data_IF_492961967456
#
_entry.id   IF_492961967456
#
_cell.length_a   1.000
_cell.length_b   1.000
_cell.length_c   1.000
_cell.angle_alpha   90.00
_cell.angle_beta   90.00
_cell.angle_gamma   90.00
#
_symmetry.space_group_name_H-M   'P 1'
#
loop_
_entity.id
_entity.type
_entity.pdbx_description
1 polymer ?
#
# COMPACT_ATOMS: atom_id res chain seq x y z
N UNK A 1 8.48 15.07 37.28
CA UNK A 1 7.37 14.50 37.17
C UNK A 1 7.29 14.39 35.17
N UNK A 2 7.43 13.04 35.13
CA UNK A 2 7.05 12.47 33.94
C UNK A 2 6.11 13.07 32.55
N UNK A 3 6.04 13.29 31.34
CA UNK A 3 5.06 13.57 30.26
C UNK A 3 5.96 13.17 28.84
N UNK A 4 6.34 12.29 28.83
CA UNK A 4 6.52 11.12 27.41
C UNK A 4 5.64 11.64 26.17
N UNK A 5 4.90 12.62 25.98
CA UNK A 5 3.64 12.23 24.57
C UNK A 5 4.45 11.44 23.25
N UNK A 6 4.01 10.78 23.25
CA UNK A 6 4.59 9.71 22.12
C UNK A 6 4.30 10.23 21.16
N UNK A 7 5.39 10.33 20.36
CA UNK A 7 6.05 10.93 18.71
C UNK A 7 4.49 10.17 18.41
N UNK A 8 3.85 10.39 17.27
CA UNK A 8 3.07 10.19 16.14
C UNK A 8 3.96 9.62 15.65
N UNK A 9 4.27 8.33 14.75
CA UNK A 9 4.70 7.72 14.20
C UNK A 9 4.11 7.29 12.90
N UNK A 10 4.19 8.42 11.79
CA UNK A 10 3.08 8.55 10.58
C UNK A 10 3.66 7.62 9.76
N UNK A 11 3.61 6.08 10.08
CA UNK A 11 4.17 5.72 8.48
C UNK A 11 3.49 5.90 7.59
N UNK A 12 3.94 7.27 6.65
CA UNK A 12 3.44 6.96 5.76
C UNK A 12 3.30 5.73 4.54
N UNK A 13 2.86 5.52 4.01
CA UNK A 13 3.02 4.46 2.65
C UNK A 13 3.39 4.69 1.90
N UNK A 14 4.75 5.03 1.49
CA UNK A 14 5.14 5.53 -0.06
C UNK A 14 5.37 4.48 -0.89
N UNK A 15 4.21 4.72 -2.20
CA UNK A 15 4.17 3.42 -3.13
C UNK A 15 4.90 4.30 -4.11
N UNK A 16 6.54 3.92 -4.12
CA UNK A 16 6.90 4.39 -5.43
C UNK A 16 7.46 2.56 -6.39
N UNK A 17 6.47 2.40 -7.25
CA UNK A 17 6.70 2.03 -8.64
C UNK A 17 7.94 1.53 -8.80
N UNK A 18 8.42 0.59 -8.52
CA UNK A 18 9.98 0.00 -8.83
C UNK A 18 10.52 0.46 -10.18
N UNK A 19 11.57 0.01 -10.77
CA UNK A 19 12.25 0.53 -12.32
C UNK A 19 12.44 -0.58 -12.94
N UNK A 20 11.17 -0.45 -13.59
CA UNK A 20 10.43 -1.90 -14.51
C UNK A 20 9.77 -1.98 -15.41
N UNK A 21 9.16 -0.75 -15.45
CA UNK A 21 7.86 -0.53 -16.32
C UNK A 21 8.10 0.53 -17.80
N UNK A 22 8.00 -0.66 -18.89
CA UNK A 22 8.34 -0.20 -19.80
C UNK A 22 7.20 1.02 -20.43
N UNK A 23 8.53 1.91 -21.38
CA UNK A 23 8.06 3.66 -21.09
C UNK A 23 6.98 3.87 -22.09
N UNK A 24 6.03 2.83 -22.37
CA UNK A 24 4.79 2.73 -23.29
C UNK A 24 3.47 2.51 -22.54
N UNK A 25 3.98 2.33 -21.27
CA UNK A 25 2.68 2.14 -20.05
C UNK A 25 2.64 3.25 -19.32
N UNK A 26 3.27 4.30 -19.50
CA UNK A 26 3.03 5.26 -18.60
C UNK A 26 1.84 6.23 -18.61
N UNK A 27 0.55 5.70 -18.99
CA UNK A 27 -0.50 6.14 -18.43
C UNK A 27 -0.96 6.44 -17.39
N UNK A 28 -0.50 7.57 -16.67
CA UNK A 28 -1.50 8.14 -15.79
C UNK A 28 -1.17 7.40 -14.29
N UNK A 29 -0.46 7.15 -13.73
CA UNK A 29 -0.21 6.93 -12.32
C UNK A 29 -1.04 7.32 -11.32
N UNK A 30 -2.14 7.06 -11.08
CA UNK A 30 -2.80 8.33 -9.74
C UNK A 30 -2.12 7.79 -8.81
N UNK A 31 -2.19 8.82 -7.85
CA UNK A 31 -1.49 8.68 -6.36
C UNK A 31 -2.99 8.40 -5.12
N UNK A 32 -2.94 7.43 -5.11
CA UNK A 32 -4.38 6.95 -3.59
C UNK A 32 -3.66 6.67 -1.93
N UNK A 33 -3.88 7.87 -1.19
CA UNK A 33 -3.61 7.78 -0.36
C UNK A 33 -4.72 7.63 0.86
N UNK A 34 -4.72 6.40 1.33
CA UNK A 34 -5.33 5.39 2.29
C UNK A 34 -5.16 5.53 3.35
N UNK A 35 -6.08 5.48 4.39
CA UNK A 35 -5.58 5.39 6.06
C UNK A 35 -6.44 4.28 6.09
N UNK A 36 -5.53 3.69 7.14
CA UNK A 36 -5.95 2.26 7.57
C UNK A 36 -5.02 2.21 9.14
N UNK A 37 -6.12 1.53 9.86
CA UNK A 37 -5.84 1.10 11.39
C UNK A 37 -4.24 0.94 11.30
N UNK A 38 -3.43 0.87 12.32
CA UNK A 38 -1.88 0.61 12.07
C UNK A 38 -1.45 -0.53 12.36
N UNK A 39 -3.00 -1.52 13.68
CA UNK A 39 -2.93 -3.05 13.50
C UNK A 39 -3.05 -3.73 12.66
N UNK A 40 -3.98 -3.07 11.50
CA UNK A 40 -4.28 -4.08 10.31
C UNK A 40 -2.89 -3.31 9.29
N UNK A 41 -2.76 -2.87 9.01
CA UNK A 41 -1.27 -2.08 8.54
C UNK A 41 0.05 -3.40 8.60
N UNK A 42 0.18 -3.08 10.13
CA UNK A 42 1.56 -4.15 10.33
C UNK A 42 1.06 -5.56 9.98
N UNK A 43 -0.15 -6.09 10.32
CA UNK A 43 -0.48 -7.24 9.90
C UNK A 43 -0.32 -7.63 8.25
N UNK A 44 -1.03 -6.61 7.66
CA UNK A 44 -1.00 -7.13 6.02
C UNK A 44 0.69 -6.94 5.80
N UNK A 45 0.98 -5.94 5.78
CA UNK A 45 2.55 -6.03 5.89
C UNK A 45 3.42 -7.18 5.97
N UNK A 46 3.39 -7.92 7.37
CA UNK A 46 3.66 -9.20 7.73
C UNK A 46 2.86 -10.00 6.62
N UNK A 47 1.62 -10.02 6.28
CA UNK A 47 1.44 -11.13 4.96
C UNK A 47 2.47 -11.16 3.86
N UNK A 48 2.11 -9.91 3.00
CA UNK A 48 2.79 -9.56 2.13
C UNK A 48 4.48 -9.83 2.09
N UNK A 49 5.19 -9.53 3.21
CA UNK A 49 6.44 -9.82 3.16
C UNK A 49 6.52 -11.74 3.46
N UNK A 50 5.63 -12.56 3.82
CA UNK A 50 5.76 -14.42 3.70
C UNK A 50 5.66 -14.60 2.09
N UNK A 51 4.84 -13.57 1.29
CA UNK A 51 4.59 -14.06 -0.06
C UNK A 51 5.23 -13.60 -1.24
N UNK A 52 6.63 -12.72 -1.04
CA UNK A 52 7.40 -12.01 -1.14
C UNK A 52 7.21 -10.98 -2.05
N UNK A 53 5.95 -10.35 -1.87
CA UNK A 53 5.18 -9.12 -2.36
C UNK A 53 5.25 -8.18 -1.77
N UNK A 54 5.09 -7.12 -2.51
CA UNK A 54 4.89 -5.44 -1.72
C UNK A 54 3.84 -5.23 -0.95
N UNK A 55 3.48 -4.45 -0.34
CA UNK A 55 1.91 -4.31 0.13
C UNK A 55 0.94 -2.81 -1.12
N UNK A 56 1.78 -2.89 -1.96
CA UNK A 56 1.71 -1.90 -3.11
C UNK A 56 1.01 -3.08 -4.18
N UNK A 57 1.83 -3.63 -4.70
CA UNK A 57 1.33 -5.14 -5.42
C UNK A 57 0.21 -5.54 -4.95
N UNK A 58 0.09 -5.88 -4.11
CA UNK A 58 -0.90 -7.09 -3.12
C UNK A 58 -2.61 -5.51 -3.28
N UNK A 59 -2.35 -4.36 -2.78
CA UNK A 59 -3.31 -3.97 -3.12
C UNK A 59 -4.05 -3.50 -4.44
N UNK A 60 -2.97 -3.16 -5.60
CA UNK A 60 -3.12 -3.27 -6.71
C UNK A 60 -4.15 -4.46 -7.03
N UNK A 61 -3.55 -6.11 -7.01
CA UNK A 61 -4.06 -7.26 -6.81
C UNK A 61 -5.57 -6.94 -6.45
N UNK A 62 -5.97 -6.83 -5.52
CA UNK A 62 -7.30 -6.95 -4.52
C UNK A 62 -7.71 -5.99 -5.03
N UNK A 63 -7.71 -4.52 -5.68
CA UNK A 63 -8.28 -3.62 -6.65
C UNK A 63 -8.97 -4.31 -7.88
N UNK A 64 -7.91 -4.53 -8.24
CA UNK A 64 -8.57 -5.44 -9.85
C UNK A 64 -9.24 -6.60 -9.85
N UNK A 65 -9.36 -7.14 -8.64
CA UNK A 65 -10.01 -8.59 -8.47
C UNK A 65 -11.30 -8.09 -7.77
N UNK A 66 -11.63 -6.83 -6.93
CA UNK A 66 -12.92 -6.11 -6.72
C UNK A 66 -13.69 -5.12 -8.35
N UNK A 67 -12.97 -4.90 -8.94
CA UNK A 67 -13.30 -3.98 -10.05
C UNK A 67 -13.56 -4.70 -11.10
N UNK A 68 -13.32 -6.09 -11.59
CA UNK A 68 -13.48 -7.16 -12.20
C UNK A 68 -14.93 -7.80 -11.36
N UNK A 69 -14.69 -7.99 -10.68
CA UNK A 69 -16.27 -8.85 -9.47
C UNK A 69 -17.44 -8.10 -9.70
N UNK A 70 -16.93 -7.00 -10.01
CA UNK A 70 -18.59 -6.03 -9.93
C UNK A 70 -18.33 -5.16 -11.70
N UNK A 71 -17.71 -5.91 -12.14
CA UNK A 71 -18.08 -5.41 -14.08
C UNK A 71 -17.59 -4.48 -14.51
N UNK A 72 -17.05 -3.69 -13.69
CA UNK A 72 -16.89 -1.96 -13.87
C UNK A 72 -15.76 -1.88 -14.87
#
# INVERSE_FOLDING_TARGET
MSKRKQDEDTADLFVAAGPGLDKAQAETETRLNVRVPTALHGRFKALCALNGETVTTAIIRFMQAEVDAKGL
#
